data_IF_338525326460
#
_entry.id   IF_338525326460
#
_cell.length_a   1.000
_cell.length_b   1.000
_cell.length_c   1.000
_cell.angle_alpha   90.00
_cell.angle_beta   90.00
_cell.angle_gamma   90.00
#
_symmetry.space_group_name_H-M   'P 1'
#
loop_
_entity.id
_entity.type
_entity.pdbx_description
1 polymer ?
#
# COMPACT_ATOMS: atom_id res chain seq x y z
N UNK A 1 -12.52 -25.77 -26.43
CA UNK A 1 -14.08 -25.78 -25.99
C UNK A 1 -14.19 -24.26 -24.94
N UNK A 2 -15.33 -23.84 -24.86
CA UNK A 2 -15.58 -22.84 -24.34
C UNK A 2 -15.55 -23.24 -23.01
N UNK A 3 -15.15 -21.91 -21.86
CA UNK A 3 -15.81 -22.26 -20.73
C UNK A 3 -15.90 -20.99 -19.58
N UNK A 4 -16.29 -21.09 -18.76
CA UNK A 4 -17.37 -20.05 -17.84
C UNK A 4 -16.91 -20.24 -16.32
N UNK A 5 -16.32 -19.11 -15.71
CA UNK A 5 -16.20 -18.94 -14.21
C UNK A 5 -16.93 -17.76 -13.52
N UNK A 6 -17.62 -18.27 -12.58
CA UNK A 6 -17.93 -17.44 -11.57
C UNK A 6 -17.10 -16.93 -10.47
N UNK A 7 -16.60 -15.62 -9.96
CA UNK A 7 -15.86 -15.89 -8.92
C UNK A 7 -15.42 -14.34 -8.26
N UNK A 8 -15.61 -14.23 -6.93
CA UNK A 8 -15.48 -13.10 -6.11
C UNK A 8 -14.16 -12.58 -6.30
N UNK A 9 -13.79 -11.46 -7.40
CA UNK A 9 -13.01 -10.87 -8.16
C UNK A 9 -12.99 -9.59 -8.18
N UNK A 10 -12.19 -8.56 -7.83
CA UNK A 10 -11.84 -7.21 -8.29
C UNK A 10 -11.19 -6.92 -9.51
N UNK A 11 -11.22 -8.07 -10.63
CA UNK A 11 -10.62 -7.86 -11.81
C UNK A 11 -10.77 -9.52 -12.58
N UNK A 12 -11.89 -9.28 -13.30
CA UNK A 12 -12.43 -10.37 -13.87
C UNK A 12 -11.31 -11.01 -15.21
N UNK A 13 -11.50 -9.85 -15.79
CA UNK A 13 -10.32 -9.79 -17.02
C UNK A 13 -8.77 -10.07 -16.19
N UNK A 14 -8.56 -9.92 -15.60
CA UNK A 14 -7.35 -10.45 -14.82
C UNK A 14 -7.29 -12.12 -14.84
N UNK A 15 -8.52 -11.98 -13.92
CA UNK A 15 -8.40 -14.08 -14.09
C UNK A 15 -8.60 -14.52 -15.24
N UNK A 16 -9.79 -13.47 -16.51
CA UNK A 16 -9.36 -14.55 -17.34
C UNK A 16 -8.40 -14.47 -18.32
N UNK A 17 -7.42 -13.56 -18.20
CA UNK A 17 -6.57 -13.42 -19.03
C UNK A 17 -5.34 -14.84 -18.16
N UNK A 18 -5.02 -14.41 -16.68
CA UNK A 18 -4.53 -15.69 -16.40
C UNK A 18 -4.65 -16.83 -16.20
N UNK A 19 -6.15 -17.13 -16.29
CA UNK A 19 -6.47 -18.79 -16.44
C UNK A 19 -6.06 -19.28 -17.64
N UNK A 20 -6.96 -18.01 -18.91
CA UNK A 20 -6.67 -18.36 -20.04
C UNK A 20 -4.67 -18.99 -20.44
N UNK A 21 -4.19 -17.98 -20.11
CA UNK A 21 -2.48 -18.42 -20.37
C UNK A 21 -2.42 -19.81 -19.56
N UNK A 22 -2.73 -20.01 -18.49
CA UNK A 22 -2.04 -21.20 -16.93
C UNK A 22 -2.70 -22.66 -18.04
N UNK A 23 -3.74 -22.55 -18.26
CA UNK A 23 -4.51 -23.86 -19.54
C UNK A 23 -4.35 -23.93 -20.80
N UNK A 24 -3.59 -22.68 -21.13
CA UNK A 24 -3.23 -22.62 -23.22
C UNK A 24 -4.64 -22.57 -23.49
N UNK A 25 -5.49 -21.67 -22.84
CA UNK A 25 -6.25 -21.60 -24.07
C UNK A 25 -6.75 -19.93 -24.34
N UNK A 26 -7.81 -19.99 -25.71
CA UNK A 26 -7.54 -18.66 -26.18
C UNK A 26 -8.68 -17.82 -25.15
N UNK A 27 -8.22 -16.63 -25.14
CA UNK A 27 -9.16 -15.39 -23.59
C UNK A 27 -10.71 -15.62 -24.50
N UNK A 28 -10.80 -15.52 -25.96
CA UNK A 28 -11.85 -15.21 -26.71
C UNK A 28 -12.95 -16.78 -25.83
N UNK A 29 -12.62 -17.55 -25.51
CA UNK A 29 -13.02 -19.70 -25.27
C UNK A 29 -13.29 -19.41 -23.58
N UNK A 30 -13.29 -18.19 -23.05
CA UNK A 30 -13.06 -17.92 -20.85
C UNK A 30 -14.16 -16.88 -21.01
N UNK A 31 -15.37 -16.64 -20.47
CA UNK A 31 -16.22 -15.98 -20.19
C UNK A 31 -15.62 -16.17 -18.44
N UNK A 32 -15.22 -15.02 -18.02
CA UNK A 32 -15.39 -14.98 -16.45
C UNK A 32 -16.32 -13.42 -15.76
N UNK A 33 -17.42 -14.05 -14.97
CA UNK A 33 -18.23 -13.14 -14.02
C UNK A 33 -18.23 -13.06 -13.04
N UNK A 34 -18.00 -11.98 -12.52
CA UNK A 34 -17.78 -11.54 -10.94
C UNK A 34 -19.00 -11.45 -10.54
N UNK A 35 -18.74 -12.27 -8.96
CA UNK A 35 -19.82 -12.53 -8.42
C UNK A 35 -20.00 -11.33 -7.06
N UNK A 36 -20.77 -11.14 -6.24
CA UNK A 36 -20.62 -10.29 -5.38
C UNK A 36 -19.31 -10.39 -4.24
N UNK A 37 -19.11 -9.60 -3.49
CA UNK A 37 -17.65 -9.63 -2.43
C UNK A 37 -18.14 -9.12 -1.52
N UNK A 38 -17.77 -9.81 -0.12
CA UNK A 38 -17.97 -9.23 1.36
C UNK A 38 -16.61 -8.40 1.35
N UNK A 39 -15.73 -7.75 0.71
CA UNK A 39 -14.96 -7.52 0.88
C UNK A 39 -13.18 -7.62 0.30
N UNK A 40 -12.64 -7.15 -0.50
CA UNK A 40 -11.07 -7.72 -1.31
C UNK A 40 -10.36 -6.13 -0.88
N UNK A 41 -10.40 -5.78 -0.58
CA UNK A 41 -9.07 -4.29 -0.04
C UNK A 41 -7.92 -4.33 -1.55
N UNK A 42 -7.79 -5.08 -2.66
CA UNK A 42 -6.64 -5.07 -3.39
C UNK A 42 -6.69 -6.61 -3.59
N UNK A 43 -6.82 -7.49 -2.32
CA UNK A 43 -6.18 -9.04 -2.43
C UNK A 43 -6.93 -10.06 -3.37
N UNK A 44 -8.04 -9.71 -3.97
CA UNK A 44 -8.86 -10.11 -5.33
C UNK A 44 -8.64 -9.60 -6.11
N UNK A 45 -7.25 -9.05 -6.74
CA UNK A 45 -6.57 -8.47 -7.89
C UNK A 45 -5.91 -9.52 -8.46
N UNK A 46 -5.73 -10.94 -8.41
CA UNK A 46 -4.77 -11.93 -8.46
C UNK A 46 -5.37 -13.15 -8.83
N UNK A 47 -5.03 -14.43 -9.46
CA UNK A 47 -6.41 -15.44 -9.49
C UNK A 47 -5.23 -16.50 -7.98
N UNK A 48 -6.51 -17.03 -7.76
CA UNK A 48 -6.29 -18.35 -6.46
C UNK A 48 -6.68 -19.72 -7.26
N UNK A 49 -7.91 -19.74 -6.63
CA UNK A 49 -8.62 -21.21 -7.47
C UNK A 49 -9.36 -21.34 -8.50
N UNK A 50 -9.37 -20.01 -9.21
CA UNK A 50 -10.14 -19.74 -10.54
C UNK A 50 -9.53 -21.03 -11.69
N UNK A 51 -8.29 -20.60 -11.62
CA UNK A 51 -7.45 -22.12 -13.14
C UNK A 51 -7.94 -23.54 -12.44
N UNK A 52 -7.78 -23.83 -11.03
CA UNK A 52 -7.60 -25.36 -10.48
C UNK A 52 -9.23 -25.58 -10.71
N UNK A 53 -9.86 -24.88 -10.43
CA UNK A 53 -11.44 -24.91 -10.94
C UNK A 53 -11.64 -25.20 -12.28
N UNK A 54 -11.09 -24.44 -13.14
CA UNK A 54 -11.50 -24.64 -14.36
C UNK A 54 -10.72 -25.94 -15.29
N UNK A 55 -9.79 -26.18 -14.83
CA UNK A 55 -8.74 -27.23 -15.02
C UNK A 55 -9.53 -28.36 -14.43
N UNK A 56 -10.20 -29.01 -13.61
CA UNK A 56 -10.67 -29.68 -13.02
C UNK A 56 -12.17 -30.06 -13.74
N UNK A 57 -13.32 -28.90 -13.82
CA UNK A 57 -13.94 -28.83 -14.83
C UNK A 57 -14.07 -29.38 -16.13
N UNK A 58 -12.91 -29.02 -16.81
CA UNK A 58 -12.35 -29.32 -18.17
C UNK A 58 -12.62 -30.96 -18.13
N UNK A 59 -11.46 -31.37 -16.59
CA UNK A 59 -10.87 -32.57 -16.58
C UNK A 59 -12.24 -33.82 -16.36
N UNK A 60 -12.94 -33.59 -15.38
CA UNK A 60 -14.61 -34.51 -15.33
C UNK A 60 -15.27 -34.24 -16.12
N UNK A 61 -15.35 -32.78 -17.03
CA UNK A 61 -16.78 -32.32 -18.09
C UNK A 61 -17.66 -31.70 -16.98
N UNK A 62 -17.76 -31.84 -15.89
CA UNK A 62 -19.02 -31.32 -14.63
C UNK A 62 -18.41 -30.13 -14.58
N UNK A 63 -19.68 -28.88 -13.77
CA UNK A 63 -19.77 -27.93 -13.56
C UNK A 63 -18.20 -28.33 -11.84
N UNK A 64 -17.51 -27.22 -11.12
CA UNK A 64 -16.94 -27.72 -10.20
C UNK A 64 -16.70 -26.60 -9.20
N UNK A 65 -17.03 -26.75 -8.09
CA UNK A 65 -17.07 -25.47 -7.13
C UNK A 65 -15.67 -25.63 -5.98
N UNK A 66 -15.23 -24.57 -5.94
CA UNK A 66 -14.42 -24.76 -4.94
C UNK A 66 -14.30 -23.38 -3.95
N UNK A 67 -14.07 -23.89 -2.63
CA UNK A 67 -14.28 -22.87 -1.66
C UNK A 67 -12.71 -22.74 -0.39
N UNK A 68 -12.29 -22.18 -0.31
CA UNK A 68 -10.97 -21.86 0.61
C UNK A 68 -11.71 -21.81 2.38
N UNK A 69 -11.11 -22.53 2.91
CA UNK A 69 -11.19 -22.48 4.02
C UNK A 69 -10.80 -21.82 4.83
N UNK A 70 -10.93 -21.08 6.21
CA UNK A 70 -10.39 -19.69 6.32
C UNK A 70 -8.83 -20.19 6.69
N UNK A 71 -7.94 -21.35 7.16
CA UNK A 71 -7.13 -21.62 7.51
C UNK A 71 -6.20 -21.81 6.12
N UNK A 72 -7.13 -22.27 4.72
CA UNK A 72 -5.75 -22.51 3.80
C UNK A 72 -6.32 -20.55 2.64
N UNK A 73 -6.86 -20.15 3.37
CA UNK A 73 -7.14 -18.42 2.44
C UNK A 73 -5.64 -17.90 3.28
N UNK A 74 -5.68 -18.04 5.06
CA UNK A 74 -4.48 -17.54 5.94
C UNK A 74 -2.49 -18.09 5.36
N UNK A 75 -3.12 -19.30 5.02
CA UNK A 75 -2.23 -19.96 4.34
C UNK A 75 -1.66 -19.64 2.27
N UNK A 76 -2.26 -19.43 2.00
CA UNK A 76 -2.34 -19.76 0.48
C UNK A 76 -2.73 -18.57 -0.27
N UNK A 77 -3.62 -17.48 0.39
CA UNK A 77 -3.58 -16.21 -0.06
C UNK A 77 -2.51 -15.47 -0.10
N UNK A 78 -2.64 -14.30 -1.09
CA UNK A 78 -1.38 -13.07 -0.74
C UNK A 78 -1.47 -12.53 0.59
N UNK A 79 -0.51 -12.43 1.47
CA UNK A 79 -0.59 -11.49 2.85
C UNK A 79 -0.14 -10.39 2.44
N UNK A 80 -0.13 -8.89 3.30
CA UNK A 80 0.62 -7.64 2.69
C UNK A 80 1.81 -8.13 2.66
N UNK A 81 2.72 -7.08 2.35
CA UNK A 81 4.01 -7.24 1.89
C UNK A 81 4.51 -6.90 3.11
N UNK A 82 5.38 -7.92 4.20
CA UNK A 82 6.36 -6.80 5.42
C UNK A 82 7.30 -6.09 5.05
N UNK A 83 7.97 -5.50 6.12
CA UNK A 83 8.78 -4.17 6.10
C UNK A 83 9.52 -3.75 6.81
N UNK A 84 11.32 -3.44 6.28
CA UNK A 84 11.70 -3.44 7.20
C UNK A 84 12.19 -1.69 7.26
N UNK A 85 12.07 -0.74 8.04
CA UNK A 85 12.43 0.47 7.30
C UNK A 85 13.49 1.33 7.97
N UNK A 86 14.34 2.09 7.49
CA UNK A 86 15.20 2.79 8.03
C UNK A 86 14.70 4.29 7.68
N UNK A 87 14.54 5.13 8.84
CA UNK A 87 14.41 6.67 8.89
C UNK A 87 15.21 7.63 9.39
N UNK A 88 15.19 8.61 8.72
CA UNK A 88 16.53 9.29 9.33
C UNK A 88 15.85 10.99 9.02
N UNK A 89 15.33 11.69 9.66
CA UNK A 89 15.29 13.27 9.53
C UNK A 89 16.11 14.22 9.94
N UNK A 90 16.99 14.99 9.50
CA UNK A 90 17.37 15.88 9.99
C UNK A 90 16.57 17.26 10.65
N UNK A 91 16.67 17.99 11.26
CA UNK A 91 16.01 18.81 11.65
C UNK A 91 16.72 20.48 12.19
N UNK A 92 16.37 21.08 12.23
CA UNK A 92 16.74 22.53 12.81
C UNK A 92 16.26 22.78 13.67
N UNK A 93 16.90 23.91 15.20
CA UNK A 93 15.91 23.89 16.07
C UNK A 93 14.35 24.69 15.70
N UNK A 94 14.41 25.30 14.95
CA UNK A 94 13.22 25.81 14.79
C UNK A 94 12.60 24.92 13.99
N UNK A 95 12.79 23.79 13.60
CA UNK A 95 11.50 23.06 13.08
C UNK A 95 11.76 22.78 11.41
N UNK A 96 12.64 23.56 10.90
CA UNK A 96 13.18 23.34 9.38
C UNK A 96 14.15 22.10 9.11
N UNK A 97 13.17 21.22 8.29
CA UNK A 97 14.26 20.06 7.55
C UNK A 97 14.91 20.41 7.05
N UNK A 98 16.45 19.50 7.25
CA UNK A 98 17.80 20.51 6.29
C UNK A 98 17.82 19.09 5.51
N UNK A 99 17.24 17.98 5.51
CA UNK A 99 17.39 16.48 4.94
C UNK A 99 16.74 15.53 5.70
N UNK A 100 16.24 14.43 4.80
CA UNK A 100 15.90 13.23 4.72
C UNK A 100 16.44 12.03 4.20
N UNK A 101 16.53 11.00 4.88
CA UNK A 101 16.58 9.31 4.00
C UNK A 101 15.32 8.28 4.32
N UNK A 102 15.35 7.24 3.93
CA UNK A 102 14.66 6.57 3.96
C UNK A 102 14.90 5.00 2.94
N UNK A 103 15.41 4.23 3.41
CA UNK A 103 15.83 2.98 3.16
C UNK A 103 14.38 1.98 3.55
N UNK A 104 13.91 1.66 2.82
CA UNK A 104 12.61 0.71 2.73
C UNK A 104 12.98 -0.79 2.11
N UNK A 105 12.62 -1.81 2.94
CA UNK A 105 12.86 -2.97 2.56
C UNK A 105 11.30 -3.94 2.64
N UNK A 106 10.70 -4.57 1.57
CA UNK A 106 9.78 -5.15 1.40
C UNK A 106 9.67 -6.55 1.20
N UNK A 107 9.23 -7.10 1.91
CA UNK A 107 9.03 -9.00 1.22
C UNK A 107 7.97 -9.11 0.07
N UNK A 108 8.66 -9.36 -1.04
CA UNK A 108 7.77 -9.95 -1.63
C UNK A 108 7.14 -11.01 -2.10
N UNK A 109 7.77 -12.20 -0.89
CA UNK A 109 7.28 -13.26 -0.80
C UNK A 109 8.41 -14.54 -2.28
N UNK A 110 7.86 -15.19 -2.04
CA UNK A 110 8.74 -16.45 -3.21
C UNK A 110 8.45 -15.59 -4.84
N UNK A 111 8.14 -14.59 -4.85
CA UNK A 111 8.38 -14.05 -6.62
C UNK A 111 8.63 -12.25 -6.17
N UNK A 112 9.47 -11.92 -7.22
CA UNK A 112 8.99 -10.19 -6.79
C UNK A 112 8.08 -9.63 -7.29
N UNK A 113 7.97 -8.06 -6.87
CA UNK A 113 6.52 -7.81 -6.88
C UNK A 113 6.05 -6.78 -5.52
N UNK A 114 7.11 -6.85 -4.49
CA UNK A 114 6.68 -6.09 -3.16
C UNK A 114 6.52 -4.59 -3.87
N UNK A 115 5.34 -3.62 -2.88
CA UNK A 115 5.02 -2.35 -3.25
C UNK A 115 6.09 -1.39 -2.88
N UNK A 116 7.31 -1.52 -3.53
CA UNK A 116 8.18 -0.63 -3.18
C UNK A 116 8.15 0.68 -3.71
N UNK A 117 7.58 0.97 -4.98
CA UNK A 117 7.89 2.26 -5.38
C UNK A 117 6.50 3.06 -5.38
N UNK A 118 5.21 2.23 -5.13
CA UNK A 118 4.50 3.20 -4.05
C UNK A 118 4.24 3.80 -2.81
N UNK A 119 5.60 2.34 -2.19
CA UNK A 119 6.21 3.42 -0.89
C UNK A 119 7.20 4.31 -0.99
N UNK A 120 8.13 4.54 -2.14
CA UNK A 120 9.03 5.16 -2.40
C UNK A 120 8.36 6.39 -2.35
N UNK A 121 7.04 6.96 -3.96
CA UNK A 121 6.86 8.01 -3.85
C UNK A 121 5.78 8.66 -2.82
N UNK A 122 5.41 7.66 -2.09
CA UNK A 122 4.39 8.50 -1.08
C UNK A 122 5.81 8.67 0.65
N UNK A 123 6.63 8.30 0.26
CA UNK A 123 7.78 8.48 1.64
C UNK A 123 7.61 10.00 2.21
N UNK A 124 7.89 10.68 1.32
CA UNK A 124 7.93 12.00 1.63
C UNK A 124 6.83 13.01 1.20
N UNK A 125 6.73 12.75 0.10
CA UNK A 125 6.28 13.40 -0.76
C UNK A 125 5.15 14.46 -0.76
N UNK A 126 4.48 14.68 0.73
CA UNK A 126 4.06 15.79 0.92
C UNK A 126 4.33 16.58 1.67
N UNK A 127 6.09 16.62 2.21
CA UNK A 127 6.75 17.83 2.38
C UNK A 127 7.78 18.68 1.30
N UNK A 128 7.97 19.68 1.70
CA UNK A 128 8.73 20.54 0.72
C UNK A 128 10.62 20.28 1.26
N UNK A 129 11.16 19.15 0.83
CA UNK A 129 12.55 18.96 1.26
C UNK A 129 13.52 19.15 -0.13
N UNK A 130 14.86 19.95 0.28
CA UNK A 130 15.64 20.04 -0.55
C UNK A 130 16.82 18.74 -0.38
N UNK A 131 16.61 18.20 0.40
CA UNK A 131 17.74 16.90 0.31
C UNK A 131 17.13 15.87 0.49
N UNK A 132 16.76 14.93 -0.11
CA UNK A 132 16.28 13.53 0.31
C UNK A 132 16.72 12.61 -0.54
N UNK A 133 16.79 11.56 0.10
CA UNK A 133 17.46 10.08 -0.46
C UNK A 133 16.51 8.85 -0.05
N UNK A 134 16.28 8.16 -1.02
CA UNK A 134 15.02 7.38 -0.79
C UNK A 134 15.73 5.77 -1.65
N UNK A 135 15.84 4.91 -1.11
CA UNK A 135 16.24 3.50 -1.48
C UNK A 135 15.63 2.56 -1.01
N UNK A 136 14.68 1.65 -2.26
CA UNK A 136 14.05 0.67 -1.63
C UNK A 136 14.26 -0.29 -2.23
N UNK A 137 14.07 -1.50 -1.48
CA UNK A 137 14.40 -3.06 -2.27
C UNK A 137 13.28 -3.72 -1.77
N UNK A 138 12.79 -4.62 -3.25
CA UNK A 138 11.70 -5.63 -3.52
C UNK A 138 12.82 -6.87 -2.75
N UNK A 139 12.51 -7.76 -1.89
CA UNK A 139 13.29 -8.47 -1.27
C UNK A 139 12.17 -9.85 -1.46
N UNK A 140 12.70 -10.78 -2.25
CA UNK A 140 12.28 -12.30 -2.26
C UNK A 140 12.43 -13.21 -0.89
N UNK A 141 11.28 -13.53 -0.88
CA UNK A 141 11.80 -14.09 0.51
C UNK A 141 10.46 -15.85 0.87
N UNK A 142 10.79 -16.29 1.14
CA UNK A 142 10.52 -18.00 1.65
C UNK A 142 9.06 -17.74 2.23
N UNK A 143 7.98 -17.28 1.62
CA UNK A 143 6.44 -16.81 1.97
C UNK A 143 5.85 -16.61 0.76
N UNK A 144 4.56 -16.97 0.74
CA UNK A 144 3.55 -16.45 -0.04
C UNK A 144 3.40 -15.51 -0.87
N UNK A 145 3.57 -15.43 -1.74
CA UNK A 145 3.54 -13.81 -3.05
C UNK A 145 2.57 -13.15 -2.14
N UNK A 146 3.33 -11.43 -2.07
CA UNK A 146 2.83 -10.72 -1.52
C UNK A 146 1.45 -10.16 -2.73
N UNK A 147 0.12 -9.56 -1.63
CA UNK A 147 -0.74 -9.47 -2.42
C UNK A 147 -1.18 -7.93 -2.51
N UNK A 148 -1.78 -7.56 -3.16
CA UNK A 148 -1.99 -5.75 -2.93
C UNK A 148 -3.29 -5.70 -1.62
N UNK A 149 -2.97 -4.43 -0.77
CA UNK A 149 -3.90 -4.33 0.42
C UNK A 149 -3.72 -3.08 0.42
N UNK A 150 -4.93 -2.65 -0.11
CA UNK A 150 -5.00 -0.79 0.04
C UNK A 150 -4.20 0.45 0.29
N UNK A 151 -3.77 0.79 -1.11
CA UNK A 151 -2.76 1.91 -1.06
C UNK A 151 -1.34 0.96 -0.91
N UNK A 152 -1.10 -0.12 -1.52
CA UNK A 152 -0.17 -1.04 -1.45
C UNK A 152 1.26 -0.01 -1.28
N UNK A 153 1.68 -0.47 -0.41
CA UNK A 153 3.35 0.25 0.36
C UNK A 153 2.87 1.55 0.93
N UNK A 154 1.99 2.31 0.35
CA UNK A 154 2.14 4.17 1.00
C UNK A 154 1.79 4.12 2.57
N UNK A 155 0.92 3.55 3.14
CA UNK A 155 0.74 3.88 4.81
C UNK A 155 2.07 2.95 5.40
N UNK A 156 2.53 1.86 4.55
CA UNK A 156 3.42 1.53 5.52
C UNK A 156 4.91 2.78 5.53
N UNK A 157 4.93 3.15 4.66
CA UNK A 157 5.80 3.88 4.42
C UNK A 157 5.45 5.36 5.20
N UNK A 158 4.13 6.00 5.06
CA UNK A 158 3.97 7.04 5.93
C UNK A 158 4.23 6.72 7.56
N UNK A 159 3.98 5.22 7.73
CA UNK A 159 4.05 4.51 9.40
C UNK A 159 5.58 5.49 9.91
N UNK A 160 6.60 4.29 8.53
CA UNK A 160 7.87 4.78 8.96
C UNK A 160 8.16 6.42 9.38
N UNK A 161 7.76 7.49 8.31
CA UNK A 161 8.30 8.53 8.49
C UNK A 161 7.57 9.60 8.91
N UNK A 162 6.16 9.65 9.30
CA UNK A 162 5.78 10.28 9.99
C UNK A 162 5.79 10.17 11.78
N UNK A 163 6.08 8.53 12.54
CA UNK A 163 6.26 8.21 13.45
C UNK A 163 7.54 9.03 13.72
N UNK A 164 8.75 8.87 12.71
CA UNK A 164 9.86 9.21 12.86
C UNK A 164 10.19 11.16 12.93
N UNK A 165 9.05 11.55 12.46
CA UNK A 165 8.94 13.15 11.73
C UNK A 165 8.38 13.25 13.05
N UNK A 166 7.20 12.51 14.13
CA UNK A 166 6.58 12.68 15.71
C UNK A 166 7.90 12.95 16.68
N UNK A 167 8.85 12.00 16.44
CA UNK A 167 9.81 12.15 17.22
C UNK A 167 10.95 12.70 17.18
N UNK A 168 11.20 13.32 15.97
CA UNK A 168 11.77 14.69 16.00
C UNK A 168 11.56 16.10 16.56
N UNK A 169 9.87 16.17 16.53
CA UNK A 169 8.91 17.44 16.75
C UNK A 169 9.45 17.27 18.50
N UNK A 170 8.88 16.08 18.97
CA UNK A 170 9.30 15.97 20.41
C UNK A 170 10.65 16.03 21.01
N UNK A 171 11.52 15.85 20.49
CA UNK A 171 12.90 15.90 20.70
C UNK A 171 13.11 17.51 20.83
N UNK A 172 12.69 18.34 19.84
CA UNK A 172 12.82 19.91 19.85
C UNK A 172 11.95 20.45 20.63
N UNK A 173 10.95 20.00 21.01
CA UNK A 173 9.58 20.40 22.04
C UNK A 173 9.25 21.42 20.80
N UNK A 174 8.66 20.77 19.77
CA UNK A 174 7.71 21.42 18.85
C UNK A 174 6.52 20.70 18.66
N UNK A 175 5.50 21.21 18.46
CA UNK A 175 3.85 20.41 18.49
C UNK A 175 4.03 19.92 16.81
N UNK A 176 3.71 18.43 17.27
CA UNK A 176 3.67 17.55 16.04
C UNK A 176 2.79 18.28 14.42
N UNK A 177 1.75 19.14 14.64
CA UNK A 177 1.12 19.31 13.39
C UNK A 177 1.87 20.75 13.23
N UNK A 178 2.75 21.66 14.00
CA UNK A 178 3.47 22.61 13.70
C UNK A 178 4.88 22.39 12.63
N UNK A 179 4.83 21.58 12.69
CA UNK A 179 6.51 20.93 12.03
C UNK A 179 5.99 20.10 11.00
N UNK A 180 5.00 19.32 10.70
CA UNK A 180 4.26 19.13 9.66
C UNK A 180 4.49 20.17 8.86
N UNK A 181 3.09 21.40 9.46
CA UNK A 181 2.95 22.88 8.36
C UNK A 181 4.11 23.65 8.06
N UNK A 182 4.98 23.44 8.82
CA UNK A 182 6.27 24.40 8.53
C UNK A 182 7.12 23.84 7.25
N UNK A 183 7.10 22.43 7.15
CA UNK A 183 7.46 21.82 5.62
C UNK A 183 6.53 21.48 4.85
N UNK A 184 5.08 21.36 5.19
CA UNK A 184 4.17 20.83 3.97
C UNK A 184 4.42 21.58 2.81
N UNK A 185 4.30 20.31 1.43
CA UNK A 185 4.43 20.54 0.07
C UNK A 185 3.27 21.89 0.32
N UNK A 186 3.33 22.77 -1.01
CA UNK A 186 2.64 23.42 -1.27
C UNK A 186 2.63 23.73 -3.25
N UNK A 187 1.40 24.55 -3.63
CA UNK A 187 1.33 24.55 -5.22
C UNK A 187 3.33 25.05 -5.40
N UNK A 188 3.99 24.48 -6.84
CA UNK A 188 5.06 24.52 -6.78
C UNK A 188 6.20 23.87 -6.53
N UNK A 189 5.83 23.59 -4.86
CA UNK A 189 6.87 22.37 -4.70
C UNK A 189 7.31 21.12 -5.07
N UNK A 190 8.29 20.29 -5.73
CA UNK A 190 8.48 19.25 -6.71
C UNK A 190 8.58 18.10 -5.32
N UNK A 191 8.19 17.22 -6.01
CA UNK A 191 8.85 15.63 -5.55
C UNK A 191 9.86 15.08 -5.30
N UNK A 192 10.67 14.38 -4.45
CA UNK A 192 11.87 13.65 -5.37
C UNK A 192 11.64 12.97 -6.83
N UNK A 193 10.26 12.80 -7.24
CA UNK A 193 10.60 12.09 -8.69
C UNK A 193 10.09 13.06 -9.63
N UNK A 194 10.35 14.40 -9.33
CA UNK A 194 10.53 15.14 -10.47
C UNK A 194 9.12 16.06 -10.92
N UNK A 195 8.09 15.52 -10.09
CA UNK A 195 6.37 15.60 -9.83
C UNK A 195 6.15 16.98 -9.07
N UNK A 196 5.89 18.31 -9.58
CA UNK A 196 5.26 19.46 -9.37
C UNK A 196 3.63 19.31 -8.94
N UNK A 197 3.65 19.96 -7.51
CA UNK A 197 2.50 19.94 -7.31
C UNK A 197 1.62 21.45 -7.84
N UNK A 198 0.64 21.17 -8.98
CA UNK A 198 -0.54 22.29 -8.98
C UNK A 198 -1.51 22.89 -8.36
N UNK A 199 -1.49 21.42 -7.74
CA UNK A 199 -3.25 21.62 -6.90
C UNK A 199 -3.05 20.79 -5.46
N UNK A 200 -2.42 21.43 -4.16
CA UNK A 200 -2.31 20.39 -3.31
C UNK A 200 -2.86 21.33 -2.03
N UNK A 201 -3.72 20.27 -1.47
CA UNK A 201 -4.48 20.96 0.16
C UNK A 201 -4.25 20.81 1.73
N UNK A 202 -2.54 20.22 1.31
CA UNK A 202 -1.49 19.34 2.52
C UNK A 202 -2.22 20.00 4.12
N UNK A 203 -1.09 21.67 3.44
CA UNK A 203 -1.22 22.81 4.26
C UNK A 203 -2.67 23.00 5.10
N UNK A 204 -3.25 23.04 4.47
CA UNK A 204 -4.29 23.43 4.60
C UNK A 204 -5.37 22.41 5.48
N UNK A 205 -5.06 21.27 5.17
CA UNK A 205 -6.10 20.29 6.15
C UNK A 205 -4.91 19.75 7.22
N UNK A 206 -3.88 20.14 7.28
CA UNK A 206 -3.08 20.65 8.89
C UNK A 206 -3.93 21.72 9.40
N UNK A 207 -3.71 23.15 9.13
CA UNK A 207 -4.47 24.16 9.51
C UNK A 207 -6.06 23.85 10.07
N UNK A 208 -7.10 23.13 9.23
CA UNK A 208 -7.83 22.77 9.78
C UNK A 208 -8.33 21.20 10.99
N UNK A 209 -7.04 20.81 10.85
CA UNK A 209 -6.66 19.58 12.40
C UNK A 209 -6.32 20.30 13.38
N UNK A 210 -5.85 21.93 13.22
CA UNK A 210 -4.85 22.83 14.80
C UNK A 210 -6.16 23.41 15.05
N UNK A 211 -6.86 24.03 14.32
CA UNK A 211 -8.50 24.56 14.61
C UNK A 211 -9.38 23.50 15.25
N UNK A 212 -9.49 22.44 15.13
CA UNK A 212 -10.14 21.42 15.80
C UNK A 212 -10.31 21.79 17.09
N UNK A 213 -11.89 21.67 17.62
CA UNK A 213 -11.64 21.90 18.86
C UNK A 213 -11.12 20.50 19.81
N UNK A 214 -11.34 19.46 19.26
CA UNK A 214 -10.71 18.50 19.55
C UNK A 214 -9.02 18.28 19.65
N UNK A 215 -8.34 19.12 18.84
CA UNK A 215 -6.93 18.62 18.97
C UNK A 215 -6.66 19.56 20.17
N UNK A 216 -7.62 20.76 20.95
CA UNK A 216 -6.72 21.98 21.93
C UNK A 216 -7.80 20.97 22.97
N UNK A 217 -7.90 19.81 23.29
CA UNK A 217 -8.71 19.37 24.35
C UNK A 217 -7.79 18.41 25.28
N UNK A 218 -7.20 18.86 26.47
CA UNK A 218 -6.10 18.40 27.36
C UNK A 218 -6.67 16.43 27.22
N UNK A 219 -5.24 15.85 27.16
CA UNK A 219 -5.34 14.13 27.48
C UNK A 219 -5.17 13.78 28.95
N UNK A 220 -5.92 12.92 29.27
CA UNK A 220 -6.04 12.58 30.84
C UNK A 220 -4.83 11.27 30.85
N UNK A 221 -4.36 10.56 31.50
CA UNK A 221 -3.31 9.59 31.66
C UNK A 221 -3.91 8.39 30.94
N UNK A 222 -3.33 7.86 30.31
CA UNK A 222 -3.15 6.73 29.08
C UNK A 222 -4.33 6.74 27.75
N UNK A 223 -4.54 8.47 27.74
CA UNK A 223 -5.15 8.63 26.39
C UNK A 223 -4.33 9.16 25.54
N UNK A 224 -4.50 8.74 23.97
CA UNK A 224 -3.87 9.50 23.26
C UNK A 224 -5.14 9.77 22.28
N UNK A 225 -4.24 10.28 20.75
CA UNK A 225 -5.16 11.49 20.03
C UNK A 225 -4.62 10.79 18.74
N UNK A 226 -5.53 10.43 18.02
CA UNK A 226 -4.97 10.01 16.54
C UNK A 226 -6.05 10.87 15.38
#
# INVERSE_FOLDING_TARGET
>A
GQGEIFCSTQGHFVVRAATAKLLGMKQSDLTVTASEMGGAFGGKTVVYLEPVAMALSRKCALPVRMVMSRVEVLKASGPTACSVMKVKIGAKKDGTITGATAELKFGGGAFPGAPVIGAAMCAFSRYDLANVKITAYDVVINRPKAAAYRAPGSPTAAFGVESTLAAVARKIGMDPLAIRLKNAARNGSTTVFGQTFTNIGYAETIEALMDHPNYKVPLGPNQGRG
#
